data_IF_578712183142
#
_entry.id   IF_578712183142
#
_cell.length_a   1.000
_cell.length_b   1.000
_cell.length_c   1.000
_cell.angle_alpha   90.00
_cell.angle_beta   90.00
_cell.angle_gamma   90.00
#
_symmetry.space_group_name_H-M   'P 1'
#
loop_
_entity.id
_entity.type
_entity.pdbx_description
1 polymer ?
#
# COMPACT_ATOMS: atom_id res chain seq x y z
N UNK A 1 -25.32 -15.04 1.27
CA UNK A 1 -23.98 -14.52 1.78
C UNK A 1 -22.27 -15.56 1.50
N UNK A 2 -22.07 -14.60 0.55
CA UNK A 2 -20.35 -15.25 0.32
C UNK A 2 -19.88 -14.97 1.31
N UNK A 3 -18.75 -16.46 1.20
CA UNK A 3 -18.05 -16.27 2.43
C UNK A 3 -16.88 -15.03 2.18
N UNK A 4 -17.22 -13.89 2.95
CA UNK A 4 -16.57 -12.86 3.30
C UNK A 4 -15.27 -12.91 3.47
N UNK A 5 -14.81 -13.98 4.60
CA UNK A 5 -13.82 -14.66 5.07
C UNK A 5 -12.93 -14.92 4.03
N UNK A 6 -13.47 -15.94 3.63
CA UNK A 6 -12.74 -16.87 1.84
C UNK A 6 -11.71 -15.77 1.58
N UNK A 7 -12.86 -14.48 0.71
CA UNK A 7 -12.06 -13.57 -0.20
C UNK A 7 -11.28 -12.93 0.80
N UNK A 8 -11.29 -12.80 2.21
CA UNK A 8 -9.95 -12.12 2.74
C UNK A 8 -8.96 -13.04 2.85
N UNK A 9 -8.95 -13.70 3.00
CA UNK A 9 -8.11 -15.22 3.45
C UNK A 9 -6.96 -15.51 2.10
N UNK A 10 -7.98 -15.63 1.01
CA UNK A 10 -7.46 -15.45 -0.28
C UNK A 10 -6.87 -14.58 -0.82
N UNK A 11 -7.09 -13.11 -0.94
CA UNK A 11 -6.02 -11.81 -0.88
C UNK A 11 -5.65 -11.72 -0.05
N UNK A 12 -4.98 -12.00 1.28
CA UNK A 12 -4.05 -12.31 2.11
C UNK A 12 -3.00 -13.42 1.86
N UNK A 13 -3.27 -14.32 1.26
CA UNK A 13 -2.77 -15.23 0.90
C UNK A 13 -1.78 -14.86 -0.47
N UNK A 14 -2.47 -14.31 -1.39
CA UNK A 14 -2.16 -13.98 -2.62
C UNK A 14 -1.11 -12.49 -2.38
N UNK A 15 -0.96 -12.05 -1.22
CA UNK A 15 -0.36 -10.50 -1.03
C UNK A 15 0.85 -11.21 -0.06
N UNK A 16 0.57 -12.13 0.44
CA UNK A 16 1.48 -13.00 1.17
C UNK A 16 2.64 -13.79 0.22
N UNK A 17 2.24 -14.21 -0.50
CA UNK A 17 2.90 -15.21 -1.76
C UNK A 17 3.86 -14.32 -2.40
N UNK A 18 2.89 -12.58 -3.15
CA UNK A 18 3.90 -12.03 -3.63
C UNK A 18 4.90 -11.52 -2.92
N UNK A 19 4.81 -11.29 -1.73
CA UNK A 19 5.98 -10.60 -0.87
C UNK A 19 6.92 -11.94 -0.88
N UNK A 20 6.55 -12.87 -0.40
CA UNK A 20 7.35 -13.87 0.20
C UNK A 20 8.44 -14.05 -1.49
N UNK A 21 7.55 -14.10 -2.33
CA UNK A 21 8.17 -14.36 -4.29
C UNK A 21 9.15 -13.33 -4.77
N UNK A 22 8.81 -11.83 -3.89
CA UNK A 22 9.46 -10.75 -4.01
C UNK A 22 10.95 -10.81 -3.07
N UNK A 23 10.84 -11.61 -1.87
CA UNK A 23 11.89 -11.45 -1.10
C UNK A 23 12.94 -12.81 -1.50
N UNK A 24 12.29 -13.97 -1.67
CA UNK A 24 13.24 -15.18 -1.98
C UNK A 24 13.83 -15.02 -3.94
N UNK A 25 12.95 -14.00 -4.65
CA UNK A 25 13.59 -13.89 -6.20
C UNK A 25 14.77 -12.57 -5.91
N UNK A 26 14.57 -11.76 -5.22
CA UNK A 26 14.91 -9.91 -5.09
C UNK A 26 15.79 -10.18 -4.31
N UNK A 27 15.79 -10.51 -2.98
CA UNK A 27 16.88 -11.06 -1.93
C UNK A 27 16.31 -9.27 -1.11
N UNK A 28 15.50 -9.19 -1.04
CA UNK A 28 14.80 -7.37 -0.73
C UNK A 28 13.42 -7.58 -0.04
N UNK A 29 13.23 -7.08 1.15
CA UNK A 29 12.34 -6.78 1.58
C UNK A 29 11.37 -6.41 0.58
N UNK A 30 9.80 -6.29 0.34
CA UNK A 30 8.85 -5.69 -0.44
C UNK A 30 8.66 -4.45 0.53
N UNK A 31 8.63 -3.16 -0.43
CA UNK A 31 7.84 -1.72 0.14
C UNK A 31 7.87 -0.98 -1.35
N UNK A 32 6.19 -0.59 -1.01
CA UNK A 32 6.26 0.37 -1.97
C UNK A 32 6.37 1.81 -2.37
N UNK A 33 6.49 2.19 -1.33
CA UNK A 33 7.40 3.78 -0.99
C UNK A 33 8.73 3.59 -1.38
N UNK A 34 9.34 2.17 -1.08
CA UNK A 34 10.87 2.22 -1.37
C UNK A 34 10.89 2.04 -2.89
N UNK A 35 10.21 1.49 -3.30
CA UNK A 35 10.23 0.88 -4.68
C UNK A 35 10.48 2.09 -5.16
N UNK A 36 8.83 3.12 -5.30
CA UNK A 36 8.70 4.54 -6.08
C UNK A 36 9.80 5.32 -5.29
N UNK A 37 10.46 5.57 -3.94
CA UNK A 37 11.07 6.21 -4.21
C UNK A 37 12.75 6.25 -5.00
N UNK A 38 13.06 4.69 -4.71
CA UNK A 38 14.28 4.05 -5.65
C UNK A 38 13.97 4.59 -7.22
N UNK A 39 13.34 4.69 -7.72
CA UNK A 39 12.89 5.06 -8.61
C UNK A 39 13.25 6.32 -9.57
N UNK A 40 12.18 6.90 -8.56
CA UNK A 40 12.36 8.84 -8.60
C UNK A 40 13.78 8.97 -8.09
N UNK A 41 14.68 8.59 -7.50
CA UNK A 41 15.40 9.14 -6.97
C UNK A 41 17.04 8.64 -8.02
N UNK A 42 16.61 7.93 -9.11
CA UNK A 42 17.00 7.06 -10.25
C UNK A 42 18.77 6.29 -9.25
N UNK A 43 18.55 5.90 -8.33
CA UNK A 43 19.47 5.49 -7.35
C UNK A 43 20.15 3.86 -7.62
N UNK A 44 19.53 3.29 -8.75
CA UNK A 44 20.30 2.02 -9.39
C UNK A 44 20.05 1.23 -10.58
N UNK A 45 20.51 1.70 -11.57
CA UNK A 45 19.93 1.22 -13.10
C UNK A 45 19.86 -0.28 -13.09
N UNK A 46 20.36 -0.96 -12.30
CA UNK A 46 20.36 -2.56 -12.27
C UNK A 46 19.00 -2.98 -11.51
N UNK A 47 18.74 -2.67 -10.65
CA UNK A 47 17.20 -2.71 -9.83
C UNK A 47 16.27 -1.77 -10.67
N UNK A 48 15.89 -0.92 -11.78
CA UNK A 48 15.37 -0.31 -12.46
C UNK A 48 13.93 -0.78 -13.13
N UNK A 49 14.67 -2.24 -13.80
CA UNK A 49 13.62 -2.82 -14.75
C UNK A 49 12.82 -3.56 -13.39
N UNK A 50 13.03 -4.12 -11.90
CA UNK A 50 12.22 -5.05 -11.45
C UNK A 50 10.96 -4.22 -10.88
N UNK A 51 11.85 -2.91 -10.62
CA UNK A 51 11.24 -1.93 -9.87
C UNK A 51 10.22 -1.03 -10.72
N UNK A 52 10.34 -1.02 -12.27
CA UNK A 52 8.99 -1.09 -12.91
C UNK A 52 8.12 -2.03 -13.00
N UNK A 53 8.59 -3.37 -13.62
CA UNK A 53 8.12 -4.22 -13.36
C UNK A 53 7.02 -4.63 -12.20
N UNK A 54 7.56 -4.07 -11.24
CA UNK A 54 6.53 -4.12 -9.79
C UNK A 54 5.42 -3.07 -9.75
N UNK A 55 5.66 -1.75 -10.19
CA UNK A 55 4.81 -0.88 -10.50
C UNK A 55 4.03 -0.76 -11.24
N UNK A 56 4.25 -1.62 -12.50
CA UNK A 56 3.60 -1.38 -13.62
C UNK A 56 2.54 -2.68 -13.45
N UNK A 57 2.85 -3.69 -12.39
CA UNK A 57 1.62 -5.02 -12.07
C UNK A 57 1.12 -4.16 -10.79
N UNK A 58 1.26 -2.94 -10.00
CA UNK A 58 0.80 -2.90 -9.10
C UNK A 58 -0.68 -2.16 -9.77
N UNK A 59 -0.26 -0.99 -10.59
CA UNK A 59 -1.37 -0.24 -11.51
C UNK A 59 -2.02 -1.15 -12.39
N UNK A 60 -1.35 -1.59 -13.14
CA UNK A 60 -1.89 -2.34 -14.35
C UNK A 60 -2.70 -3.79 -13.90
N UNK A 61 -2.63 -4.73 -13.44
CA UNK A 61 -3.53 -5.89 -12.31
C UNK A 61 -4.66 -4.96 -12.46
N UNK A 62 -4.54 -3.99 -11.25
CA UNK A 62 -6.12 -3.96 -11.22
C UNK A 62 -6.81 -3.25 -12.22
N UNK A 63 -6.64 -2.27 -13.12
CA UNK A 63 -7.15 -2.45 -14.34
C UNK A 63 -7.57 -3.51 -15.29
N UNK A 64 -6.60 -4.07 -15.33
CA UNK A 64 -6.96 -5.39 -16.57
C UNK A 64 -7.98 -6.88 -15.66
N UNK A 65 -8.21 -6.58 -13.93
CA UNK A 65 -8.92 -7.48 -13.50
C UNK A 65 -10.45 -6.99 -13.41
N UNK A 66 -10.23 -5.95 -13.41
CA UNK A 66 -11.48 -5.05 -12.90
C UNK A 66 -12.89 -4.92 -13.84
N UNK A 67 -12.64 -5.08 -15.36
CA UNK A 67 -13.85 -5.35 -16.49
C UNK A 67 -13.87 -6.39 -16.26
N UNK A 68 -12.85 -7.94 -15.60
CA UNK A 68 -13.35 -9.28 -15.73
C UNK A 68 -13.60 -9.68 -14.41
N UNK A 69 -13.60 -9.37 -13.09
CA UNK A 69 -13.86 -10.07 -11.71
C UNK A 69 -14.68 -8.73 -11.02
N UNK A 70 -14.81 -7.35 -11.28
CA UNK A 70 -15.25 -6.85 -10.27
C UNK A 70 -16.13 -5.46 -11.47
N UNK A 71 -16.80 -5.64 -12.07
CA UNK A 71 -16.84 -4.99 -13.24
C UNK A 71 -17.90 -3.99 -12.34
N UNK A 72 -18.40 -3.88 -11.21
CA UNK A 72 -19.11 -3.02 -10.65
C UNK A 72 -18.52 -3.17 -9.43
N UNK A 73 -17.51 -2.53 -9.34
CA UNK A 73 -16.56 -1.92 -8.52
C UNK A 73 -16.36 -0.55 -8.49
N UNK A 74 -17.42 -0.23 -7.14
CA UNK A 74 -17.69 1.85 -7.14
C UNK A 74 -16.13 1.97 -6.39
N UNK A 75 -15.49 3.07 -7.14
CA UNK A 75 -14.54 3.57 -6.12
C UNK A 75 -15.69 4.95 -5.36
N UNK A 76 -15.28 4.68 -4.26
CA UNK A 76 -15.90 5.86 -3.44
C UNK A 76 -14.67 6.91 -2.86
N UNK A 77 -14.36 7.65 -3.81
CA UNK A 77 -13.25 8.68 -3.78
C UNK A 77 -14.02 9.88 -3.60
N UNK A 78 -13.56 10.83 -2.73
CA UNK A 78 -14.31 12.52 -2.52
C UNK A 78 -13.55 13.19 -3.81
N UNK A 79 -14.98 14.28 -4.27
CA UNK A 79 -14.71 14.68 -5.50
C UNK A 79 -13.97 15.68 -5.43
N UNK A 80 -13.35 16.59 -4.21
CA UNK A 80 -12.76 17.15 -4.17
C UNK A 80 -10.87 16.70 -4.22
N UNK A 81 -10.66 16.95 -5.23
CA UNK A 81 -9.19 16.77 -5.94
C UNK A 81 -8.04 17.63 -5.30
N UNK A 82 -8.34 18.54 -4.67
CA UNK A 82 -7.38 19.07 -3.79
C UNK A 82 -7.55 18.24 -2.20
N UNK A 83 -8.20 18.04 -1.66
CA UNK A 83 -7.78 17.20 -0.56
C UNK A 83 -6.91 15.59 -0.86
N UNK A 84 -7.41 15.13 -1.77
CA UNK A 84 -6.79 13.63 -2.49
C UNK A 84 -5.05 14.11 -2.58
N UNK A 85 -4.85 15.44 -3.26
CA UNK A 85 -3.67 15.78 -4.13
C UNK A 85 -2.87 15.88 -2.40
N UNK A 86 -3.32 17.01 -1.48
CA UNK A 86 -2.62 17.13 0.12
C UNK A 86 -2.91 15.87 0.60
N UNK A 87 -3.85 15.05 0.81
CA UNK A 87 -3.43 13.95 1.12
C UNK A 87 -2.42 12.67 0.63
N UNK A 88 -2.36 12.90 -0.35
CA UNK A 88 -1.18 11.82 -1.13
C UNK A 88 0.07 12.71 -0.83
N UNK A 89 0.57 13.96 -0.85
CA UNK A 89 1.98 14.86 -0.43
C UNK A 89 2.05 13.99 0.92
N UNK A 90 1.27 14.61 1.69
CA UNK A 90 1.40 14.30 3.43
C UNK A 90 1.81 12.59 3.29
N UNK A 91 0.60 11.67 2.83
CA UNK A 91 1.09 9.94 2.81
C UNK A 91 2.53 10.29 2.16
N UNK A 92 3.19 10.52 1.30
CA UNK A 92 4.48 10.54 0.52
C UNK A 92 5.45 11.13 1.23
N UNK A 93 5.34 12.77 2.49
CA UNK A 93 6.51 13.04 2.77
C UNK A 93 6.35 11.96 4.60
N UNK A 94 5.09 11.31 4.51
CA UNK A 94 5.07 10.81 5.83
C UNK A 94 6.12 9.34 5.86
N UNK A 95 5.34 8.55 4.61
CA UNK A 95 6.45 7.43 4.59
C UNK A 95 7.37 7.61 4.20
N UNK A 96 8.39 8.52 3.69
CA UNK A 96 9.66 8.94 3.40
C UNK A 96 10.52 8.96 5.14
N UNK A 97 9.90 9.76 6.32
CA UNK A 97 9.95 10.50 7.58
C UNK A 97 10.44 8.77 8.25
N UNK A 98 8.92 7.97 8.31
CA UNK A 98 9.26 6.91 8.64
C UNK A 98 10.01 5.34 8.22
N UNK A 99 10.68 5.97 6.99
CA UNK A 99 11.91 5.01 6.22
C UNK A 99 11.25 4.08 5.79
N UNK A 100 9.39 3.99 5.15
CA UNK A 100 8.80 2.43 4.51
C UNK A 100 7.16 3.01 5.00
N UNK A 101 6.50 2.25 4.24
CA UNK A 101 5.21 2.04 3.93
C UNK A 101 4.65 1.07 5.06
N UNK A 102 3.04 0.81 4.77
CA UNK A 102 2.53 0.03 5.47
C UNK A 102 2.90 -1.80 4.79
N UNK A 103 3.46 -1.59 3.41
CA UNK A 103 3.28 -2.56 3.03
C UNK A 103 4.82 -3.62 3.43
N UNK A 104 5.99 -2.69 3.42
CA UNK A 104 7.33 -2.76 4.20
C UNK A 104 6.57 -3.09 5.83
N UNK A 105 6.15 -2.42 6.20
CA UNK A 105 6.25 -2.60 8.36
C UNK A 105 5.25 -3.38 8.43
N UNK A 106 4.14 -3.10 7.60
CA UNK A 106 2.81 -4.28 8.17
C UNK A 106 3.07 -5.40 7.63
N UNK A 107 2.92 -5.80 6.52
CA UNK A 107 2.97 -7.19 5.64
C UNK A 107 4.40 -7.93 5.94
N UNK A 108 5.67 -6.83 5.55
CA UNK A 108 6.64 -7.40 5.96
C UNK A 108 7.21 -7.56 7.14
N UNK A 109 6.79 -6.46 7.85
CA UNK A 109 7.46 -6.41 8.68
C UNK A 109 6.90 -7.11 10.57
N UNK A 110 5.84 -6.94 10.18
CA UNK A 110 5.04 -8.18 11.63
C UNK A 110 4.96 -9.52 11.35
N UNK A 111 5.07 -9.94 9.51
CA UNK A 111 5.59 -11.27 9.43
C UNK A 111 7.08 -11.72 9.81
N UNK A 112 8.15 -11.10 10.39
CA UNK A 112 9.30 -11.16 10.46
C UNK A 112 9.41 -10.91 12.14
N UNK A 113 8.31 -10.72 13.28
CA UNK A 113 8.47 -9.93 14.23
C UNK A 113 9.35 -8.99 14.64
N UNK A 114 9.35 -7.72 13.73
CA UNK A 114 10.24 -6.68 14.16
C UNK A 114 9.22 -5.64 14.53
N UNK A 115 9.86 -5.02 15.58
CA UNK A 115 9.55 -4.38 16.85
C UNK A 115 8.93 -3.14 16.04
N UNK A 116 9.92 -2.55 15.03
CA UNK A 116 9.61 -0.97 14.61
C UNK A 116 8.49 -1.51 13.21
N UNK A 117 8.03 -2.39 13.08
CA UNK A 117 7.21 -2.28 11.68
C UNK A 117 5.92 -2.87 12.77
N UNK A 118 5.92 -3.34 14.16
CA UNK A 118 4.90 -3.25 14.20
C UNK A 118 4.34 -2.32 15.19
N UNK A 119 5.18 -1.31 15.56
CA UNK A 119 4.72 0.22 16.57
C UNK A 119 4.41 1.28 15.13
N UNK A 120 5.22 1.06 14.02
CA UNK A 120 4.92 1.89 12.73
C UNK A 120 3.68 1.39 12.03
N UNK A 121 3.06 0.37 12.25
CA UNK A 121 2.01 -0.30 12.11
C UNK A 121 0.63 0.57 12.67
N UNK A 122 1.48 0.67 14.07
CA UNK A 122 0.09 0.91 15.12
C UNK A 122 -0.06 2.59 14.35
N UNK A 123 0.87 2.98 14.59
CA UNK A 123 0.28 3.90 14.64
C UNK A 123 -0.21 5.13 13.04
N UNK A 124 0.42 4.30 12.40
CA UNK A 124 -0.56 4.50 10.75
C UNK A 124 -2.03 4.31 11.08
N UNK A 125 -2.38 2.98 11.80
CA UNK A 125 -3.83 2.62 11.66
C UNK A 125 -4.29 3.88 12.48
N UNK A 126 -3.83 3.97 14.02
CA UNK A 126 -4.47 4.78 14.72
C UNK A 126 -4.83 6.78 14.39
N UNK A 127 -3.73 6.80 13.27
CA UNK A 127 -3.45 8.14 12.32
C UNK A 127 -4.81 8.25 11.61
N UNK A 128 -4.71 6.89 10.93
CA UNK A 128 -6.08 7.02 9.87
C UNK A 128 -7.65 6.92 10.62
N UNK A 129 -7.39 5.73 11.52
CA UNK A 129 -8.70 6.23 12.44
C UNK A 129 -9.27 7.62 12.72
N UNK A 130 -8.12 8.42 13.05
CA UNK A 130 -8.23 9.61 13.74
C UNK A 130 -8.48 10.52 12.98
N UNK A 131 -8.15 10.65 11.35
CA UNK A 131 -8.10 10.93 10.67
C UNK A 131 -9.80 10.89 10.33
N UNK A 132 -10.70 9.60 9.90
CA UNK A 132 -11.50 9.50 9.41
C UNK A 132 -12.58 10.35 10.67
N UNK A 133 -12.37 9.74 11.84
CA UNK A 133 -12.93 10.37 13.16
C UNK A 133 -13.44 11.81 13.39
N UNK A 134 -12.29 12.81 12.66
CA UNK A 134 -12.13 14.37 12.24
C UNK A 134 -12.55 14.81 11.18
N UNK A 135 -12.27 13.84 10.31
CA UNK A 135 -13.26 14.70 9.03
C UNK A 135 -14.56 14.07 8.42
N UNK A 136 -14.71 12.67 9.12
CA UNK A 136 -15.96 12.36 8.74
C UNK A 136 -17.17 13.01 9.77
N UNK A 137 -16.53 12.61 10.87
CA UNK A 137 -17.59 12.97 12.23
C UNK A 137 -17.46 13.98 12.29
N UNK A 138 -16.71 14.96 12.41
CA UNK A 138 -16.45 16.36 13.70
C UNK A 138 -16.72 17.11 12.31
N UNK A 139 -16.00 17.16 10.86
CA UNK A 139 -16.09 17.98 9.86
C UNK A 139 -17.20 17.75 9.00
N UNK A 140 -17.50 16.63 8.62
CA UNK A 140 -18.20 16.35 7.64
C UNK A 140 -17.59 16.87 6.13
N UNK A 141 -16.39 16.90 5.91
CA UNK A 141 -16.13 17.41 4.81
C UNK A 141 -15.60 16.05 3.69
N UNK A 142 -15.45 14.61 4.29
CA UNK A 142 -15.59 13.52 3.35
C UNK A 142 -16.66 12.67 3.86
#
# INVERSE_FOLDING_TARGET
MNIEWISGLAGGLLIGLGAAAYLLCNGRIMGASGILGGLVARSDRATTTERLAFVGGLIGMPFLLRPLIAPQAETHLTPDLAIVIIAGLLVGVGTRIANGCTSGHGVCGISRFSLRGIVATVFYILAGGLTVALFRHALGVI
#
